data_IF_062764323750
#
_entry.id   IF_062764323750
#
_cell.length_a   1.000
_cell.length_b   1.000
_cell.length_c   1.000
_cell.angle_alpha   90.00
_cell.angle_beta   90.00
_cell.angle_gamma   90.00
#
_symmetry.space_group_name_H-M   'P 1'
#
loop_
_entity.id
_entity.type
_entity.pdbx_description
1 polymer ?
#
# COMPACT_ATOMS: atom_id res chain seq x y z
N UNK A 1 26.33 -0.75 -6.70
CA UNK A 1 24.91 -0.46 -7.26
C UNK A 1 24.09 -1.99 -7.05
N UNK A 2 23.30 -2.10 -6.19
CA UNK A 2 22.84 -3.92 -5.66
C UNK A 2 21.60 -3.55 -6.13
N UNK A 3 21.63 -3.93 -7.39
CA UNK A 3 19.49 -4.14 -7.57
C UNK A 3 19.03 -5.26 -6.36
N UNK A 4 18.12 -5.19 -5.60
CA UNK A 4 17.74 -6.16 -4.39
C UNK A 4 16.49 -6.29 -5.64
N UNK A 5 16.21 -7.07 -6.22
CA UNK A 5 14.87 -7.58 -6.61
C UNK A 5 14.34 -8.59 -6.10
N UNK A 6 13.40 -8.51 -5.41
CA UNK A 6 13.05 -10.15 -4.62
C UNK A 6 11.42 -10.35 -5.36
N UNK A 7 11.81 -10.35 -6.56
CA UNK A 7 10.77 -10.84 -7.38
C UNK A 7 9.98 -11.93 -7.43
N UNK A 8 10.33 -13.31 -6.42
CA UNK A 8 9.81 -13.94 -6.32
C UNK A 8 8.20 -14.79 -6.09
N UNK A 9 7.85 -13.12 -5.51
CA UNK A 9 6.36 -13.76 -4.41
C UNK A 9 5.33 -12.89 -4.28
N UNK A 10 5.45 -12.23 -5.35
CA UNK A 10 4.07 -11.33 -6.18
C UNK A 10 2.53 -12.74 -6.80
N UNK A 11 1.41 -12.82 -6.36
CA UNK A 11 0.24 -13.63 -7.19
C UNK A 11 -0.60 -12.37 -7.21
N UNK A 12 -0.97 -12.84 -8.87
CA UNK A 12 -2.29 -12.04 -9.33
C UNK A 12 -3.53 -12.60 -9.00
N UNK A 13 -4.08 -11.73 -8.61
CA UNK A 13 -5.92 -11.81 -8.25
C UNK A 13 -6.19 -10.46 -9.23
N UNK A 14 -8.08 -10.97 -9.36
CA UNK A 14 -8.67 -10.02 -10.21
C UNK A 14 -10.08 -10.18 -9.55
N UNK A 15 -10.28 -9.48 -9.65
CA UNK A 15 -12.17 -9.00 -9.28
C UNK A 15 -12.81 -7.92 -10.15
N UNK A 16 -13.89 -8.43 -10.38
CA UNK A 16 -14.59 -7.51 -10.89
C UNK A 16 -15.27 -6.01 -10.25
N UNK A 17 -14.71 -5.17 -10.66
CA UNK A 17 -15.37 -3.41 -10.40
C UNK A 17 -16.66 -3.35 -10.50
N UNK A 18 -17.56 -3.08 -9.63
CA UNK A 18 -19.10 -2.83 -10.18
C UNK A 18 -19.34 -1.16 -10.83
N UNK A 19 -18.43 0.08 -10.40
CA UNK A 19 -18.27 1.13 -10.89
C UNK A 19 -18.12 1.14 -12.64
N UNK A 20 -16.85 0.79 -12.86
CA UNK A 20 -16.50 0.65 -14.04
C UNK A 20 -17.06 -0.29 -14.75
N UNK A 21 -17.68 -1.45 -14.28
CA UNK A 21 -18.21 -2.71 -14.94
C UNK A 21 -16.74 -3.40 -15.84
N UNK A 22 -15.83 -3.15 -15.07
CA UNK A 22 -14.49 -3.91 -15.80
C UNK A 22 -13.90 -5.02 -14.99
N UNK A 23 -13.07 -6.10 -14.98
CA UNK A 23 -12.20 -7.30 -14.85
C UNK A 23 -10.87 -6.57 -14.19
N UNK A 24 -10.48 -6.06 -13.42
CA UNK A 24 -9.30 -5.48 -12.96
C UNK A 24 -8.19 -6.44 -12.55
N UNK A 25 -7.14 -6.35 -11.95
CA UNK A 25 -5.93 -7.04 -11.85
C UNK A 25 -5.03 -6.64 -10.70
N UNK A 26 -4.93 -7.24 -9.85
CA UNK A 26 -3.64 -6.79 -8.77
C UNK A 26 -2.53 -7.76 -8.29
N UNK A 27 -1.46 -7.07 -8.36
CA UNK A 27 -0.38 -7.85 -7.98
C UNK A 27 -0.37 -7.70 -6.22
N UNK A 28 -0.72 -8.81 -5.43
CA UNK A 28 -0.13 -8.95 -3.81
C UNK A 28 1.11 -9.65 -3.69
N UNK A 29 1.64 -9.40 -2.98
CA UNK A 29 2.82 -10.08 -1.89
C UNK A 29 2.24 -10.97 -0.97
N UNK A 30 2.65 -12.01 -1.32
CA UNK A 30 2.82 -13.62 -0.59
C UNK A 30 2.88 -13.10 1.10
N UNK A 31 3.71 -12.33 1.17
CA UNK A 31 4.22 -12.01 3.00
C UNK A 31 3.18 -10.78 3.23
N UNK A 32 2.02 -10.24 2.72
CA UNK A 32 1.12 -9.49 3.21
C UNK A 32 0.18 -10.58 4.40
N UNK A 33 0.27 -11.68 4.06
CA UNK A 33 -0.43 -12.40 5.29
C UNK A 33 0.23 -13.23 6.46
N UNK A 34 1.67 -12.23 6.48
CA UNK A 34 2.80 -13.10 7.76
C UNK A 34 2.48 -11.85 9.12
N UNK A 35 2.35 -12.55 10.20
CA UNK A 35 2.13 -11.81 11.26
C UNK A 35 0.71 -11.42 11.47
N UNK A 36 -0.41 -12.09 10.57
CA UNK A 36 -2.08 -11.34 10.23
C UNK A 36 -2.67 -12.46 11.13
N UNK A 37 -3.79 -12.80 11.96
CA UNK A 37 -4.06 -13.21 12.50
C UNK A 37 -5.56 -13.22 12.61
N UNK A 38 -6.24 -12.22 11.56
CA UNK A 38 -7.99 -12.10 11.35
C UNK A 38 -7.79 -11.97 10.03
N UNK A 39 -9.14 -12.79 9.67
CA UNK A 39 -9.56 -12.37 7.86
C UNK A 39 -10.65 -12.29 7.96
N UNK A 40 -11.70 -12.07 7.09
CA UNK A 40 -11.14 -11.46 5.75
C UNK A 40 -9.85 -10.13 6.35
N UNK A 41 -9.38 -9.57 5.73
CA UNK A 41 -8.52 -8.41 6.43
C UNK A 41 -8.92 -6.91 4.86
N UNK A 42 -8.72 -5.87 5.30
CA UNK A 42 -8.91 -5.21 4.17
C UNK A 42 -7.18 -4.54 3.48
N UNK A 43 -7.75 -4.92 2.19
CA UNK A 43 -6.08 -4.04 1.38
C UNK A 43 -6.81 -3.19 0.56
N UNK A 44 -5.91 -2.22 0.59
CA UNK A 44 -6.77 -0.80 0.01
C UNK A 44 -5.66 -0.64 -1.02
N UNK A 45 -6.04 -0.55 -2.61
CA UNK A 45 -5.47 -0.49 -3.84
C UNK A 45 -6.71 1.01 -4.68
N UNK A 46 -5.80 1.75 -5.81
CA UNK A 46 -6.12 2.76 -6.14
C UNK A 46 -6.96 2.06 -7.65
N UNK A 47 -7.35 3.00 -8.42
CA UNK A 47 -8.51 2.20 -9.35
C UNK A 47 -8.60 3.18 -10.19
N UNK A 48 -8.14 3.25 -11.66
CA UNK A 48 -8.24 4.68 -12.71
C UNK A 48 -9.36 3.61 -13.58
N UNK A 49 -9.80 4.75 -14.20
CA UNK A 49 -10.31 4.03 -15.75
C UNK A 49 -11.28 5.45 -16.21
N UNK A 50 -11.24 5.07 -17.71
CA UNK A 50 -11.67 6.40 -18.59
C UNK A 50 -12.74 6.31 -18.85
N UNK A 51 -13.63 7.79 -18.27
CA UNK A 51 -15.27 7.86 -18.94
C UNK A 51 -15.26 9.16 -19.48
N UNK A 52 -15.95 9.42 -20.42
CA UNK A 52 -16.02 10.80 -21.48
C UNK A 52 -14.70 11.43 -21.59
N UNK A 53 -13.76 10.59 -21.74
CA UNK A 53 -12.74 11.69 -21.83
C UNK A 53 -12.05 12.08 -20.72
N UNK A 54 -12.46 12.01 -19.88
CA UNK A 54 -11.91 11.91 -18.42
C UNK A 54 -11.47 10.55 -17.53
N UNK A 55 -9.93 10.90 -17.21
CA UNK A 55 -9.49 9.96 -15.87
C UNK A 55 -9.89 10.38 -15.00
N UNK A 56 -10.77 9.02 -14.20
CA UNK A 56 -11.56 9.34 -13.01
C UNK A 56 -10.49 8.08 -12.26
N UNK A 57 -10.40 8.25 -10.78
CA UNK A 57 -9.59 7.82 -9.68
C UNK A 57 -10.30 7.63 -8.87
N UNK A 58 -10.47 6.10 -8.08
CA UNK A 58 -11.13 6.42 -6.96
C UNK A 58 -10.30 4.90 -5.94
N UNK A 59 -10.67 5.27 -4.68
CA UNK A 59 -10.10 3.80 -3.70
C UNK A 59 -10.84 3.07 -4.06
N UNK A 60 -10.22 1.64 -3.89
CA UNK A 60 -10.94 0.60 -3.88
C UNK A 60 -10.54 -0.13 -2.40
N UNK A 61 -11.76 -1.02 -1.75
CA UNK A 61 -11.39 -1.53 -0.49
C UNK A 61 -11.51 -3.16 -1.10
N UNK A 62 -10.50 -4.12 -1.04
CA UNK A 62 -10.75 -5.53 -0.97
C UNK A 62 -10.46 -6.35 0.30
N UNK A 63 -11.38 -7.05 0.59
CA UNK A 63 -11.40 -7.82 1.40
C UNK A 63 -10.48 -9.66 1.23
N UNK A 64 -9.57 -9.46 1.75
CA UNK A 64 -8.38 -10.74 1.24
C UNK A 64 -8.77 -11.34 2.77
N UNK A 65 -8.85 -13.02 1.97
CA UNK A 65 -8.77 -13.98 3.00
C UNK A 65 -7.06 -14.56 3.36
N UNK A 66 -7.07 -15.69 4.05
CA UNK A 66 -6.39 -16.52 4.57
C UNK A 66 -5.28 -17.03 3.09
N UNK A 67 -5.87 -17.51 1.94
CA UNK A 67 -5.85 -18.20 0.87
C UNK A 67 -5.38 -17.12 0.07
N UNK A 68 -5.31 -15.34 0.06
CA UNK A 68 -5.36 -14.55 -1.10
C UNK A 68 -6.26 -14.24 -1.62
N UNK A 69 -7.98 -14.69 -1.46
CA UNK A 69 -8.44 -14.38 -2.86
C UNK A 69 -9.60 -13.42 -2.30
N UNK A 70 -10.06 -12.77 -3.05
CA UNK A 70 -10.71 -11.42 -2.67
C UNK A 70 -12.13 -12.01 -2.74
N UNK A 71 -12.70 -11.80 -1.04
CA UNK A 71 -13.88 -11.78 -0.88
C UNK A 71 -14.96 -10.72 -1.11
N UNK A 72 -14.56 -9.70 -0.92
CA UNK A 72 -15.80 -8.73 -1.06
C UNK A 72 -14.76 -7.53 -1.81
N UNK A 73 -15.41 -6.72 -2.66
CA UNK A 73 -14.75 -5.51 -3.35
C UNK A 73 -15.96 -4.44 -2.68
N UNK A 74 -15.27 -3.22 -2.08
CA UNK A 74 -15.78 -2.32 -1.90
C UNK A 74 -15.22 -0.94 -2.75
N UNK A 75 -15.72 -0.29 -3.70
CA UNK A 75 -15.51 0.93 -4.25
C UNK A 75 -15.68 2.29 -3.18
N UNK A 76 -14.27 2.84 -3.49
CA UNK A 76 -14.98 4.43 -2.53
C UNK A 76 -14.73 5.70 -3.16
N UNK A 77 -16.07 6.07 -3.46
CA UNK A 77 -16.65 7.15 -4.79
C UNK A 77 -16.42 8.66 -3.65
N UNK A 78 -15.49 9.16 -3.45
CA UNK A 78 -15.43 10.54 -3.32
C UNK A 78 -15.97 11.17 -1.61
N UNK A 79 -15.80 12.11 -1.64
CA UNK A 79 -15.85 12.70 -0.17
C UNK A 79 -16.03 12.11 1.45
N UNK A 80 -15.98 11.08 1.37
CA UNK A 80 -16.16 10.43 2.77
C UNK A 80 -14.74 10.40 3.17
N UNK A 81 -14.68 10.95 4.48
CA UNK A 81 -13.44 11.22 5.08
C UNK A 81 -13.13 9.80 5.59
N UNK A 82 -11.92 9.17 4.89
CA UNK A 82 -12.01 7.09 4.53
C UNK A 82 -11.11 7.01 6.56
N UNK A 83 -10.52 7.72 7.05
CA UNK A 83 -9.91 8.11 8.26
C UNK A 83 -10.71 9.02 9.30
N UNK A 84 -11.35 8.31 9.85
CA UNK A 84 -11.66 9.40 11.06
C UNK A 84 -10.21 10.56 11.47
N UNK A 85 -10.99 11.69 11.83
CA UNK A 85 -9.63 12.57 12.48
C UNK A 85 -9.07 11.86 13.58
N UNK A 86 -9.00 11.16 14.37
CA UNK A 86 -8.17 10.12 15.08
C UNK A 86 -7.30 9.09 14.43
N UNK A 87 -7.76 8.22 13.44
CA UNK A 87 -7.07 7.58 12.61
C UNK A 87 -6.09 8.64 11.66
N UNK A 88 -6.55 9.20 11.25
CA UNK A 88 -5.54 10.02 10.31
C UNK A 88 -3.97 10.59 11.29
N UNK A 89 -4.73 11.13 12.57
CA UNK A 89 -3.42 11.54 13.59
C UNK A 89 -2.86 10.50 14.08
N UNK A 90 -3.25 9.05 14.07
CA UNK A 90 -2.74 8.25 14.55
C UNK A 90 -1.57 7.49 13.14
N UNK A 91 -1.96 7.37 12.16
CA UNK A 91 -1.60 7.59 11.11
C UNK A 91 -0.01 8.09 10.45
N UNK A 92 -0.58 9.51 10.92
CA UNK A 92 0.58 10.67 10.91
C UNK A 92 1.53 10.43 11.94
N UNK A 93 1.22 10.50 13.29
CA UNK A 93 2.39 9.91 14.26
C UNK A 93 3.15 9.32 13.57
N UNK A 94 2.60 7.53 13.47
CA UNK A 94 3.45 6.59 13.36
C UNK A 94 4.40 7.36 11.99
N UNK A 95 4.19 7.54 10.77
CA UNK A 95 4.79 8.02 9.64
C UNK A 95 5.53 9.04 9.76
N UNK A 96 5.25 10.12 11.06
CA UNK A 96 6.99 10.86 11.31
C UNK A 96 7.69 10.37 12.67
N UNK A 97 7.61 9.20 13.62
CA UNK A 97 8.24 8.44 14.03
C UNK A 97 9.17 7.89 13.10
N UNK A 98 8.42 6.91 12.03
CA UNK A 98 9.92 6.29 11.04
C UNK A 98 10.50 7.59 10.34
N UNK A 99 10.19 8.28 9.97
CA UNK A 99 11.17 9.61 8.93
C UNK A 99 12.76 10.19 10.23
N UNK A 100 11.76 10.31 11.25
CA UNK A 100 12.95 10.67 12.53
C UNK A 100 13.68 9.69 12.67
N UNK A 101 13.38 8.38 12.57
CA UNK A 101 14.29 7.03 12.22
C UNK A 101 15.34 7.40 11.55
N UNK A 102 14.42 7.36 10.13
CA UNK A 102 15.42 7.44 9.08
C UNK A 102 15.94 8.91 8.92
N UNK A 103 15.84 10.02 9.37
CA UNK A 103 16.47 10.99 9.56
C UNK A 103 18.30 10.36 10.59
N UNK A 104 17.77 9.92 11.53
CA UNK A 104 19.07 9.85 12.52
C UNK A 104 19.75 8.67 12.02
N UNK A 105 19.78 7.81 11.18
CA UNK A 105 20.15 6.78 10.45
C UNK A 105 20.79 7.45 9.28
N UNK A 106 20.23 8.14 8.47
CA UNK A 106 21.29 8.73 7.55
C UNK A 106 22.27 10.08 7.79
N UNK A 107 21.59 10.52 9.35
CA UNK A 107 22.94 11.17 9.68
C UNK A 107 24.41 10.84 9.86
N UNK A 108 24.09 9.28 10.98
CA UNK A 108 24.49 8.42 11.42
C UNK A 108 25.73 7.98 10.12
N UNK A 109 24.91 7.45 9.16
CA UNK A 109 25.74 7.07 7.62
C UNK A 109 26.47 7.60 6.95
N UNK A 110 25.86 9.37 6.93
CA UNK A 110 26.85 10.73 6.99
C UNK A 110 28.01 10.38 7.60
N UNK A 111 28.20 10.89 8.79
CA UNK A 111 29.28 10.93 9.53
C UNK A 111 30.27 9.88 9.17
N UNK A 112 29.76 8.70 9.07
CA UNK A 112 31.09 7.33 9.30
C UNK A 112 31.42 7.45 7.81
N UNK A 113 31.02 7.83 6.58
CA UNK A 113 31.09 7.80 5.20
C UNK A 113 32.18 9.26 5.30
N UNK A 114 31.96 10.29 5.96
CA UNK A 114 33.06 11.41 6.25
C UNK A 114 34.13 10.90 6.79
N UNK A 115 34.45 9.99 7.67
CA UNK A 115 35.06 9.65 8.69
C UNK A 115 36.15 8.83 7.87
N UNK A 116 35.61 7.99 7.07
CA UNK A 116 36.20 6.51 6.26
C UNK A 116 37.10 7.72 4.78
N UNK A 117 36.20 8.62 4.64
CA UNK A 117 36.85 9.46 3.18
C UNK A 117 37.65 10.63 3.44
N UNK A 118 37.69 10.79 4.91
CA UNK A 118 39.17 11.59 5.38
C UNK A 118 40.05 10.60 5.54
N UNK A 119 40.21 9.43 5.54
CA UNK A 119 41.42 8.73 5.72
C UNK A 119 41.96 8.40 4.64
#
# INVERSE_FOLDING_TARGET
>A
MNEHSKDGNLITKFYRCKVCNTTHSIQLNKNLLEGRSKYPFPYITMHSYVKDDKLNEFMVMLYIDKDLQIRGVEPMLGNDDFFTKEQMLEITSTLMEEIEVLREENLHLTEKLNQFNNR
#
